data_IF_662058642790
#
_entry.id   IF_662058642790
#
_cell.length_a   1.000
_cell.length_b   1.000
_cell.length_c   1.000
_cell.angle_alpha   90.00
_cell.angle_beta   90.00
_cell.angle_gamma   90.00
#
_symmetry.space_group_name_H-M   'P 1'
#
loop_
_entity.id
_entity.type
_entity.pdbx_description
1 polymer ?
#
# COMPACT_ATOMS: atom_id res chain seq x y z
N UNK A 1 27.57 -9.30 2.52
CA UNK A 1 27.15 -8.19 0.88
C UNK A 1 26.51 -6.99 1.40
N UNK A 2 27.29 -5.51 1.48
CA UNK A 2 26.88 -4.32 1.30
C UNK A 2 26.07 -3.76 1.88
N UNK A 3 26.17 -3.66 3.15
CA UNK A 3 25.82 -2.24 3.33
C UNK A 3 26.34 -1.23 3.74
N UNK A 4 25.88 -0.80 2.61
CA UNK A 4 26.54 0.72 2.10
C UNK A 4 25.91 1.84 2.86
N UNK A 5 26.63 2.76 3.14
CA UNK A 5 25.88 3.89 3.91
C UNK A 5 25.45 4.62 2.86
N UNK A 6 24.15 4.49 2.25
CA UNK A 6 23.67 4.85 1.23
C UNK A 6 22.65 6.76 1.73
N UNK A 7 23.04 6.91 2.61
CA UNK A 7 22.65 8.29 3.43
C UNK A 7 23.01 9.84 2.64
N UNK A 8 24.42 9.46 2.16
CA UNK A 8 24.42 10.56 1.63
C UNK A 8 24.15 10.99 0.03
N UNK A 9 24.06 9.72 -0.84
CA UNK A 9 23.13 9.26 -2.01
C UNK A 9 21.79 9.85 -1.79
N UNK A 10 21.07 9.04 -1.18
CA UNK A 10 19.50 9.15 -0.56
C UNK A 10 19.30 10.71 -0.43
N UNK A 11 19.89 11.32 0.11
CA UNK A 11 19.97 12.82 0.90
C UNK A 11 20.11 13.80 -0.24
N UNK A 12 21.05 13.48 -1.40
CA UNK A 12 21.14 14.20 -2.58
C UNK A 12 20.15 14.00 -3.55
N UNK A 13 19.37 12.60 -3.72
CA UNK A 13 17.99 12.45 -4.50
C UNK A 13 17.16 12.92 -3.91
N UNK A 14 16.65 13.56 -2.11
CA UNK A 14 15.81 14.26 -1.66
C UNK A 14 15.76 16.06 -2.03
N UNK A 15 17.09 16.46 -1.76
CA UNK A 15 17.26 17.28 -2.14
C UNK A 15 17.15 17.67 -4.02
N UNK A 16 16.80 17.40 -4.90
CA UNK A 16 15.95 16.97 -6.65
C UNK A 16 14.73 16.98 -6.40
N UNK A 17 14.24 16.66 -5.15
CA UNK A 17 12.78 16.69 -5.39
C UNK A 17 11.84 17.71 -4.31
N UNK A 18 12.57 17.96 -3.10
CA UNK A 18 12.23 19.04 -1.90
C UNK A 18 11.24 19.76 -2.57
N UNK A 19 11.30 20.25 -3.75
CA UNK A 19 10.18 21.54 -4.30
C UNK A 19 9.06 20.79 -4.89
N UNK A 20 9.17 19.64 -5.52
CA UNK A 20 7.60 18.93 -6.18
C UNK A 20 6.80 18.99 -5.28
N UNK A 21 5.74 19.26 -5.76
CA UNK A 21 4.74 19.12 -5.14
C UNK A 21 3.75 17.49 -5.27
N UNK A 22 3.52 16.51 -4.08
CA UNK A 22 3.17 15.85 -4.09
C UNK A 22 1.99 15.15 -5.02
N UNK A 23 1.11 16.20 -5.81
CA UNK A 23 0.16 16.38 -6.81
C UNK A 23 0.81 15.30 -7.84
N UNK A 24 2.29 15.76 -8.36
CA UNK A 24 3.15 15.74 -9.53
C UNK A 24 3.51 13.91 -9.27
N UNK A 25 3.49 13.05 -8.15
CA UNK A 25 3.77 11.79 -7.54
C UNK A 25 2.60 11.37 -7.27
N UNK A 26 2.11 11.88 -6.70
CA UNK A 26 1.03 10.97 -6.17
C UNK A 26 -0.24 10.29 -7.54
N UNK A 27 -0.73 8.87 -7.39
CA UNK A 27 -1.96 8.46 -8.15
C UNK A 27 -3.22 9.28 -7.87
N UNK A 28 -3.79 9.60 -8.94
CA UNK A 28 -4.95 10.63 -8.97
C UNK A 28 -5.84 10.35 -8.53
N UNK A 29 -6.47 8.79 -9.14
CA UNK A 29 -7.53 8.42 -9.10
C UNK A 29 -6.77 6.62 -8.64
N UNK A 30 -6.70 6.57 -7.52
CA UNK A 30 -5.93 5.13 -6.79
C UNK A 30 -7.63 4.38 -6.83
N UNK A 31 -7.55 2.94 -7.08
CA UNK A 31 -8.40 1.91 -6.65
C UNK A 31 -8.23 1.61 -5.33
N UNK A 32 -9.72 2.16 -4.84
CA UNK A 32 -9.93 1.63 -3.35
C UNK A 32 -10.67 0.62 -2.92
N UNK A 33 -11.55 0.44 -1.98
CA UNK A 33 -12.20 -0.59 -1.24
C UNK A 33 -12.87 0.29 -0.32
N UNK A 34 -14.57 0.02 0.01
CA UNK A 34 -15.72 0.40 1.16
C UNK A 34 -15.13 -0.65 2.27
N UNK A 35 -16.09 0.17 3.41
CA UNK A 35 -16.19 -1.10 4.57
C UNK A 35 -16.88 -1.80 4.48
N UNK A 36 -17.33 -2.34 3.50
CA UNK A 36 -18.42 -3.63 3.59
C UNK A 36 -17.63 -4.74 2.68
N UNK A 37 -16.67 -4.44 1.83
CA UNK A 37 -15.77 -5.05 0.66
C UNK A 37 -15.45 -6.17 1.58
N UNK A 38 -15.54 -7.58 0.78
CA UNK A 38 -15.27 -8.72 1.29
C UNK A 38 -13.56 -8.83 1.18
N UNK A 39 -12.83 -9.69 1.76
CA UNK A 39 -11.40 -10.10 1.91
C UNK A 39 -10.86 -10.62 0.33
N UNK A 40 -11.95 -11.08 0.08
CA UNK A 40 -11.54 -11.51 -1.79
C UNK A 40 -11.52 -10.78 -2.46
N UNK A 41 -11.96 -9.78 -2.59
CA UNK A 41 -12.40 -8.51 -3.43
C UNK A 41 -10.95 -7.88 -3.21
N UNK A 42 -10.33 -7.47 -1.94
CA UNK A 42 -8.89 -7.34 -2.01
C UNK A 42 -8.04 -7.66 -2.12
N UNK A 43 -7.81 -9.81 -2.24
CA UNK A 43 -7.30 -10.39 -2.74
C UNK A 43 -7.04 -10.69 -4.29
N UNK A 44 -8.13 -10.25 -5.19
CA UNK A 44 -7.96 -10.26 -6.53
C UNK A 44 -7.52 -8.67 -6.75
N UNK A 45 -8.11 -7.80 -5.91
CA UNK A 45 -7.45 -6.64 -6.50
C UNK A 45 -5.65 -6.72 -6.54
N UNK A 46 -5.23 -6.91 -5.65
CA UNK A 46 -3.78 -7.64 -5.28
C UNK A 46 -3.46 -8.88 -6.64
N UNK A 47 -4.13 -9.35 -6.84
CA UNK A 47 -4.02 -10.38 -8.24
C UNK A 47 -3.76 -9.69 -9.13
N UNK A 48 -4.36 -9.39 -9.50
CA UNK A 48 -4.96 -8.05 -11.03
C UNK A 48 -3.66 -7.09 -11.28
N UNK A 49 -3.91 -6.34 -9.94
CA UNK A 49 -3.37 -5.01 -10.41
C UNK A 49 -1.89 -5.12 -9.36
N UNK A 50 -0.54 -4.31 -9.86
CA UNK A 50 0.52 -4.07 -9.28
C UNK A 50 0.71 -3.04 -8.04
N UNK A 51 -0.08 -2.47 -7.85
CA UNK A 51 0.25 -2.26 -6.68
C UNK A 51 0.13 -2.78 -4.80
N UNK A 52 0.72 -2.55 -4.48
CA UNK A 52 1.16 -2.59 -2.73
C UNK A 52 0.02 -2.75 -1.63
N UNK A 53 -0.52 -1.31 -1.72
CA UNK A 53 -1.47 -0.58 -0.65
C UNK A 53 -3.24 -0.47 -1.36
N UNK A 54 -3.92 -0.59 -0.77
CA UNK A 54 -5.40 -0.19 -1.27
C UNK A 54 -5.74 0.78 -0.05
N UNK A 55 -6.22 1.86 0.02
CA UNK A 55 -7.35 2.97 0.28
C UNK A 55 -8.14 2.47 0.86
N UNK A 56 -8.64 2.45 2.03
CA UNK A 56 -9.82 2.29 2.47
C UNK A 56 -11.21 3.39 2.79
N UNK A 57 -12.06 3.32 1.80
CA UNK A 57 -13.07 4.42 2.02
C UNK A 57 -14.32 4.34 2.67
N UNK A 58 -14.20 5.31 3.42
CA UNK A 58 -16.38 5.61 3.64
C UNK A 58 -16.96 6.58 2.82
N UNK A 59 -17.77 6.68 1.91
CA UNK A 59 -17.95 7.61 0.92
C UNK A 59 -16.94 8.47 -0.08
N UNK A 60 -16.49 9.46 0.77
CA UNK A 60 -14.90 10.08 0.14
C UNK A 60 -13.76 10.28 0.80
N UNK A 61 -14.44 10.28 2.11
CA UNK A 61 -13.34 9.91 2.78
C UNK A 61 -12.52 8.67 3.33
N UNK A 62 -11.19 8.72 2.98
CA UNK A 62 -10.56 7.38 3.04
C UNK A 62 -10.08 7.73 4.75
N UNK A 63 -10.31 6.39 5.20
CA UNK A 63 -10.58 6.14 6.92
C UNK A 63 -9.75 4.89 7.16
N UNK A 64 -8.82 4.23 5.86
CA UNK A 64 -7.73 3.66 6.36
C UNK A 64 -6.85 2.95 4.99
N UNK A 65 -5.92 2.19 5.47
CA UNK A 65 -4.75 1.33 4.25
C UNK A 65 -4.83 0.15 4.52
N UNK A 66 -4.86 -0.62 3.66
CA UNK A 66 -4.33 -2.13 3.80
C UNK A 66 -3.50 -2.46 2.77
N UNK A 67 -2.47 -2.84 3.62
CA UNK A 67 -1.21 -3.19 2.96
C UNK A 67 -1.18 -4.95 2.30
N UNK A 68 -0.43 -5.27 1.26
CA UNK A 68 -0.58 -6.64 0.85
C UNK A 68 -0.32 -7.27 1.68
N UNK A 69 0.90 -7.21 2.92
CA UNK A 69 1.40 -7.90 3.80
C UNK A 69 0.42 -8.52 5.10
N UNK A 70 0.07 -7.17 5.10
CA UNK A 70 -1.27 -6.81 5.88
C UNK A 70 -2.57 -8.14 5.92
N UNK A 71 -2.67 -8.33 4.70
CA UNK A 71 -3.49 -9.58 3.83
C UNK A 71 -3.11 -11.03 4.43
N UNK A 72 -1.88 -10.46 3.50
CA UNK A 72 -1.31 -12.25 3.74
C UNK A 72 -1.17 -12.73 5.29
N UNK A 73 -0.88 -11.60 6.24
CA UNK A 73 -0.93 -12.19 7.76
C UNK A 73 -1.78 -12.67 8.18
N UNK A 74 -3.17 -11.48 7.57
CA UNK A 74 -4.39 -11.72 8.16
C UNK A 74 -4.84 -13.90 7.62
N UNK A 75 -4.73 -13.94 6.46
CA UNK A 75 -4.76 -15.49 5.92
C UNK A 75 -4.15 -15.95 6.58
N UNK A 76 -2.65 -16.37 7.42
CA UNK A 76 -1.83 -17.12 8.35
C UNK A 76 -2.76 -17.00 9.29
N UNK A 77 -3.57 -16.16 10.00
CA UNK A 77 -3.93 -16.61 11.31
C UNK A 77 -5.32 -17.01 11.31
N UNK A 78 -6.04 -16.90 9.51
CA UNK A 78 -7.38 -17.83 9.42
C UNK A 78 -6.97 -19.33 9.50
N UNK A 79 -5.64 -19.73 9.06
CA UNK A 79 -5.18 -20.75 8.59
C UNK A 79 -4.90 -21.50 9.94
N UNK A 80 -4.38 -20.83 10.71
CA UNK A 80 -4.08 -21.68 12.43
C UNK A 80 -5.38 -21.79 13.22
N UNK A 81 -6.78 -22.07 12.51
CA UNK A 81 -7.98 -22.32 13.28
C UNK A 81 -8.56 -23.28 12.26
N UNK A 82 -7.34 -24.04 11.24
CA UNK A 82 -7.91 -25.97 10.96
C UNK A 82 -7.20 -26.82 12.22
N UNK A 83 -8.05 -27.79 12.47
CA UNK A 83 -8.19 -28.46 13.94
C UNK A 83 -6.87 -29.62 13.05
#
# INVERSE_FOLDING_TARGET
AGAGSDAPFFASLCDRIKDLPISAIMEHQPISVTLDAQVSDVAELFLTHRFQRVPVVDGKKVVGIIYRSRLLFAMTKSLEVAP
#
